data_IF_814754560052
#
_entry.id   IF_814754560052
#
_cell.length_a   1.000
_cell.length_b   1.000
_cell.length_c   1.000
_cell.angle_alpha   90.00
_cell.angle_beta   90.00
_cell.angle_gamma   90.00
#
_symmetry.space_group_name_H-M   'P 1'
#
loop_
_entity.id
_entity.type
_entity.pdbx_description
1 polymer ?
#
# COMPACT_ATOMS: atom_id res chain seq x y z
N UNK A 1 19.97 -5.78 -1.25
CA UNK A 1 19.75 -5.81 -2.46
C UNK A 1 19.57 -4.09 -2.99
N UNK A 2 19.83 -3.86 -4.25
CA UNK A 2 19.64 -2.71 -5.12
C UNK A 2 18.03 -2.96 -5.65
N UNK A 3 17.28 -1.95 -5.60
CA UNK A 3 16.13 -1.36 -6.28
C UNK A 3 16.45 -0.37 -7.53
N UNK A 4 15.62 -0.52 -8.67
CA UNK A 4 15.86 0.64 -9.33
C UNK A 4 14.78 1.87 -9.20
N UNK A 5 13.94 1.58 -8.36
CA UNK A 5 12.41 2.42 -8.09
C UNK A 5 12.26 2.05 -6.44
N UNK A 6 12.29 2.63 -5.29
CA UNK A 6 10.74 2.76 -4.16
C UNK A 6 9.75 3.32 -4.29
N UNK A 7 8.72 2.79 -3.98
CA UNK A 7 7.29 3.34 -4.47
C UNK A 7 6.90 2.90 -3.06
N UNK A 8 6.46 4.61 -2.69
CA UNK A 8 6.24 4.53 -1.13
C UNK A 8 4.12 4.45 -1.16
N UNK A 9 3.55 3.78 -0.29
CA UNK A 9 2.12 3.61 -0.81
C UNK A 9 1.60 2.37 -2.14
N UNK A 10 1.05 1.62 -1.16
CA UNK A 10 0.30 0.37 -1.68
C UNK A 10 -1.50 0.49 -2.40
N UNK A 11 -1.23 1.88 -2.40
CA UNK A 11 -3.22 2.47 -3.02
C UNK A 11 -2.76 2.25 -4.24
N UNK A 12 -3.91 2.50 -4.81
CA UNK A 12 -4.05 2.46 -6.39
C UNK A 12 -2.98 3.01 -7.64
N UNK A 13 -2.49 4.15 -7.05
CA UNK A 13 -1.82 4.64 -7.74
C UNK A 13 -0.32 4.15 -7.81
N UNK A 14 -0.10 3.39 -6.60
CA UNK A 14 1.65 3.35 -5.91
C UNK A 14 1.20 1.60 -7.30
N UNK A 15 0.61 0.81 -6.49
CA UNK A 15 0.03 -0.69 -7.25
C UNK A 15 0.48 -0.65 -8.59
N UNK A 16 -0.30 0.60 -9.34
CA UNK A 16 -0.24 0.54 -10.68
C UNK A 16 1.13 1.08 -10.95
N UNK A 17 2.09 2.02 -10.87
CA UNK A 17 3.29 2.14 -10.81
C UNK A 17 4.33 0.91 -11.06
N UNK A 18 4.19 0.53 -9.29
CA UNK A 18 4.96 -0.94 -8.92
C UNK A 18 5.20 -1.78 -10.27
N UNK A 19 3.81 -2.31 -10.51
CA UNK A 19 3.12 -3.41 -11.51
C UNK A 19 3.87 -2.80 -12.89
N UNK A 20 3.68 -1.44 -13.34
CA UNK A 20 4.21 -1.21 -14.42
C UNK A 20 5.56 -1.03 -14.42
N UNK A 21 6.43 -0.38 -14.02
CA UNK A 21 8.10 -0.61 -13.72
C UNK A 21 8.90 -1.83 -13.67
N UNK A 22 7.65 -3.15 -13.27
CA UNK A 22 8.31 -4.33 -12.99
C UNK A 22 8.10 -4.93 -13.88
N UNK A 23 6.77 -4.86 -14.91
CA UNK A 23 6.90 -5.35 -16.49
C UNK A 23 7.97 -4.95 -17.25
N UNK A 24 8.27 -3.78 -16.64
CA UNK A 24 9.20 -3.21 -17.98
C UNK A 24 10.98 -3.46 -17.50
N UNK A 25 10.91 -4.54 -16.50
CA UNK A 25 12.58 -5.64 -16.02
C UNK A 25 12.92 -4.34 -15.23
N UNK A 26 11.91 -3.69 -14.19
CA UNK A 26 13.23 -3.08 -13.48
C UNK A 26 12.62 -3.81 -12.06
N UNK A 27 13.74 -3.32 -10.68
CA UNK A 27 13.39 -3.88 -9.75
C UNK A 27 12.71 -3.13 -8.36
N UNK A 28 11.49 -3.53 -7.91
CA UNK A 28 10.68 -2.45 -7.68
C UNK A 28 10.72 -2.93 -6.06
N UNK A 29 10.81 -1.99 -5.00
CA UNK A 29 10.48 -2.23 -3.58
C UNK A 29 9.02 -1.42 -3.14
N UNK A 30 8.03 -1.84 -3.69
CA UNK A 30 6.67 -1.46 -2.74
C UNK A 30 6.85 -1.14 -1.46
N UNK A 31 6.70 -0.72 -0.53
CA UNK A 31 6.22 -0.37 0.89
C UNK A 31 4.69 0.59 1.00
N UNK A 32 4.38 -0.57 2.03
CA UNK A 32 2.98 0.26 2.57
C UNK A 32 2.86 0.37 4.03
N UNK A 33 2.10 1.75 4.77
CA UNK A 33 2.27 1.61 6.22
C UNK A 33 1.35 0.65 6.88
N UNK A 34 0.21 -0.01 6.14
CA UNK A 34 -0.87 -0.34 6.59
C UNK A 34 -0.18 -1.94 6.26
N UNK A 35 -1.21 -2.82 7.16
CA UNK A 35 -0.92 -4.37 6.94
C UNK A 35 -1.09 -5.06 5.82
N UNK A 36 -1.01 -6.12 4.97
CA UNK A 36 -1.62 -6.84 3.96
C UNK A 36 -3.13 -7.06 4.27
N UNK A 37 -3.80 -6.99 3.77
CA UNK A 37 -5.14 -7.61 3.84
C UNK A 37 -5.78 -8.32 2.90
N UNK A 38 -5.62 -9.69 3.26
CA UNK A 38 -6.02 -10.61 2.02
C UNK A 38 -7.74 -10.50 1.79
N UNK A 39 -8.28 -10.80 0.51
CA UNK A 39 -9.52 -10.49 -0.09
C UNK A 39 -10.51 -11.15 1.29
N UNK A 40 -10.30 -12.09 2.25
CA UNK A 40 -11.15 -12.68 3.39
C UNK A 40 -11.25 -12.41 4.55
N UNK A 41 -10.13 -11.40 5.23
CA UNK A 41 -9.39 -10.68 5.83
C UNK A 41 -9.87 -9.63 6.01
N UNK A 42 -10.33 -8.49 5.15
CA UNK A 42 -10.26 -7.11 5.01
C UNK A 42 -10.78 -6.58 6.12
N UNK A 43 -10.51 -5.72 6.94
CA UNK A 43 -11.05 -5.29 8.13
C UNK A 43 -12.29 -4.12 7.87
N UNK A 44 -13.20 -3.84 9.12
CA UNK A 44 -14.47 -3.64 8.61
C UNK A 44 -14.22 -2.17 8.59
N UNK A 45 -13.46 -1.36 8.68
CA UNK A 45 -12.68 0.15 8.61
C UNK A 45 -12.58 -0.01 7.39
N UNK A 46 -11.95 -0.92 6.24
CA UNK A 46 -11.72 -0.56 4.73
C UNK A 46 -12.86 -0.82 4.69
N UNK A 47 -13.59 -1.77 4.66
CA UNK A 47 -15.35 -2.22 4.30
C UNK A 47 -16.16 -1.04 4.09
N UNK A 48 -15.85 -0.15 5.27
CA UNK A 48 -16.65 1.37 5.35
C UNK A 48 -17.00 1.42 4.06
N UNK A 49 -18.03 2.57 4.17
CA UNK A 49 -18.46 3.65 2.73
C UNK A 49 -18.01 4.73 3.07
N UNK A 50 -17.70 5.38 4.57
CA UNK A 50 -16.98 6.22 5.24
C UNK A 50 -15.65 6.51 5.71
N UNK A 51 -14.82 7.14 4.17
CA UNK A 51 -13.51 6.93 4.10
C UNK A 51 -12.44 6.75 5.37
N UNK A 52 -13.14 8.49 6.05
CA UNK A 52 -12.79 8.39 7.13
C UNK A 52 -11.91 7.63 8.34
N UNK A 53 -12.85 6.48 8.87
CA UNK A 53 -12.53 5.24 9.24
C UNK A 53 -11.27 4.90 9.17
N UNK A 54 -11.38 4.27 8.00
CA UNK A 54 -10.16 3.62 7.64
C UNK A 54 -8.42 4.46 7.73
N UNK A 55 -8.74 6.08 6.61
CA UNK A 55 -8.11 7.19 6.45
C UNK A 55 -7.28 7.90 7.78
N UNK A 56 -8.28 7.41 8.89
CA UNK A 56 -7.82 8.71 10.06
C UNK A 56 -6.98 7.08 10.92
N UNK A 57 -7.52 6.12 10.75
CA UNK A 57 -6.72 5.03 11.63
C UNK A 57 -5.45 4.67 11.85
N UNK A 58 -4.48 5.28 13.06
CA UNK A 58 -3.18 4.92 13.58
C UNK A 58 -2.55 3.97 13.02
N UNK A 59 -3.55 2.50 12.63
CA UNK A 59 -2.62 1.23 12.48
C UNK A 59 -2.11 1.29 10.84
N UNK A 60 -2.83 2.28 10.50
CA UNK A 60 -2.62 2.48 8.91
C UNK A 60 -1.69 3.10 8.66
N UNK A 61 -0.63 3.86 9.31
CA UNK A 61 0.30 4.73 9.27
C UNK A 61 1.71 4.71 10.12
N UNK A 62 2.64 5.25 9.72
CA UNK A 62 3.69 5.31 10.18
C UNK A 62 3.99 5.92 11.53
N UNK A 63 3.53 4.89 12.22
CA UNK A 63 3.79 5.72 14.24
C UNK A 63 4.87 6.74 14.43
N UNK A 64 6.01 6.42 13.34
CA UNK A 64 7.20 6.82 14.19
C UNK A 64 7.83 7.95 13.26
N UNK A 65 7.23 8.60 12.12
CA UNK A 65 7.18 9.31 11.11
C UNK A 65 6.22 10.68 11.70
#
# INVERSE_FOLDING_TARGET
MVFDYIVVGGGSSGCVMASRLSAYGARVLLIEAGPDTPPNAIPDDIQDGDPTRAYLNPGYRWQSL
#
